data_IF_231583054888
#
_entry.id   IF_231583054888
#
_cell.length_a   1.000
_cell.length_b   1.000
_cell.length_c   1.000
_cell.angle_alpha   90.00
_cell.angle_beta   90.00
_cell.angle_gamma   90.00
#
_symmetry.space_group_name_H-M   'P 1'
#
loop_
_entity.id
_entity.type
_entity.pdbx_description
1 polymer ?
#
# COMPACT_ATOMS: atom_id res chain seq x y z
N UNK A 1 16.33 -1.69 -7.64
CA UNK A 1 16.77 -0.25 -7.48
C UNK A 1 17.72 -0.32 -6.23
N UNK A 2 19.28 -0.26 -6.85
CA UNK A 2 19.75 -0.27 -5.70
C UNK A 2 19.74 1.12 -4.63
N UNK A 3 19.86 1.10 -3.34
CA UNK A 3 19.78 2.32 -2.42
C UNK A 3 21.63 2.29 -2.32
N UNK A 4 21.93 3.29 -2.21
CA UNK A 4 23.31 3.47 -1.53
C UNK A 4 23.41 4.20 -0.80
N UNK A 5 24.88 4.36 0.15
CA UNK A 5 25.07 5.45 1.47
C UNK A 5 25.75 6.65 0.40
N UNK A 6 26.11 7.91 1.17
CA UNK A 6 26.92 8.73 0.66
C UNK A 6 27.92 8.58 0.17
N UNK A 7 29.15 8.00 0.74
CA UNK A 7 30.32 7.07 -0.07
C UNK A 7 30.16 6.35 -0.86
N UNK A 8 29.01 5.67 -1.81
CA UNK A 8 28.60 5.25 -2.61
C UNK A 8 28.58 3.58 -2.16
N UNK A 9 28.78 2.94 -1.11
CA UNK A 9 28.63 1.64 -1.07
C UNK A 9 27.23 1.40 -1.18
N UNK A 10 26.45 0.02 -1.33
CA UNK A 10 25.18 -0.07 -1.07
C UNK A 10 24.49 -0.95 0.20
N UNK A 11 24.32 0.02 0.48
CA UNK A 11 22.80 -0.15 1.79
C UNK A 11 21.67 -1.48 1.39
N UNK A 12 20.94 -1.29 0.52
CA UNK A 12 19.91 -1.87 0.12
C UNK A 12 19.51 -2.59 -1.05
N UNK A 13 19.21 -3.35 -1.72
CA UNK A 13 18.65 -3.87 -2.80
C UNK A 13 17.08 -3.48 -2.52
N UNK A 14 16.38 -2.94 -3.08
CA UNK A 14 14.73 -2.55 -3.17
C UNK A 14 14.28 -3.01 -4.35
N UNK A 15 13.30 -4.00 -4.56
CA UNK A 15 12.33 -4.28 -5.08
C UNK A 15 11.11 -3.92 -4.64
N UNK A 16 9.82 -4.03 -5.35
CA UNK A 16 8.63 -3.22 -4.95
C UNK A 16 7.42 -4.20 -5.61
N UNK A 17 6.92 -5.43 -5.42
CA UNK A 17 5.23 -5.93 -5.70
C UNK A 17 4.68 -5.17 -6.04
N UNK A 18 3.69 -4.84 -7.22
CA UNK A 18 2.67 -4.16 -7.51
C UNK A 18 1.37 -4.73 -7.91
N UNK A 19 0.54 -4.71 -7.72
CA UNK A 19 -0.90 -5.30 -8.50
C UNK A 19 -0.82 -4.86 -9.74
N UNK A 20 -1.32 -5.43 -10.89
CA UNK A 20 -2.23 -4.72 -11.71
C UNK A 20 -3.46 -4.46 -11.12
N UNK A 21 -4.23 -3.75 -10.88
CA UNK A 21 -5.03 -2.92 -10.60
C UNK A 21 -6.05 -2.27 -11.40
N UNK A 22 -5.16 -2.16 -12.64
CA UNK A 22 -6.17 -1.91 -13.59
C UNK A 22 -6.67 -2.59 -14.56
N UNK A 23 -6.41 -4.49 -14.24
CA UNK A 23 -7.01 -5.40 -14.87
C UNK A 23 -7.85 -5.44 -13.91
N UNK A 24 -8.29 -5.04 -12.85
CA UNK A 24 -9.51 -5.23 -12.03
C UNK A 24 -10.83 -5.00 -12.25
N UNK A 25 -11.61 -5.62 -12.02
CA UNK A 25 -13.29 -5.25 -12.86
C UNK A 25 -14.40 -4.79 -11.48
N UNK A 26 -14.59 -3.84 -11.62
CA UNK A 26 -15.98 -2.93 -10.59
C UNK A 26 -16.48 -3.99 -10.25
N UNK A 27 -17.44 -4.11 -9.28
CA UNK A 27 -18.33 -4.86 -8.60
C UNK A 27 -18.25 -6.67 -8.48
N UNK A 28 -16.59 -7.13 -9.47
CA UNK A 28 -16.62 -8.13 -9.26
C UNK A 28 -15.18 -8.20 -8.19
N UNK A 29 -14.25 -7.66 -8.72
CA UNK A 29 -12.79 -7.51 -7.72
C UNK A 29 -12.93 -6.46 -6.65
N UNK A 30 -13.55 -5.96 -6.93
CA UNK A 30 -13.81 -4.68 -6.17
C UNK A 30 -15.43 -3.80 -5.48
N UNK A 31 -15.94 -3.29 -4.84
CA UNK A 31 -16.78 -2.71 -4.83
C UNK A 31 -16.74 -1.24 -5.19
N UNK A 32 -16.04 -0.38 -4.06
CA UNK A 32 -15.56 0.98 -4.35
C UNK A 32 -13.94 1.32 -3.63
N UNK A 33 -13.83 2.18 -5.04
CA UNK A 33 -12.40 3.00 -4.89
C UNK A 33 -11.91 3.90 -3.71
N UNK A 34 -11.66 4.07 -2.71
CA UNK A 34 -11.85 5.11 -1.70
C UNK A 34 -9.88 5.72 -1.96
N UNK A 35 -10.38 7.34 -1.56
CA UNK A 35 -8.86 7.92 -1.64
C UNK A 35 -9.52 8.75 -0.42
N UNK A 36 -8.32 8.36 0.78
CA UNK A 36 -8.64 9.01 2.12
C UNK A 36 -7.97 10.40 1.85
N UNK A 37 -8.59 11.92 1.35
CA UNK A 37 -8.00 13.05 0.83
C UNK A 37 -8.51 13.77 2.44
N UNK A 38 -7.78 14.43 2.80
CA UNK A 38 -7.47 15.07 4.56
C UNK A 38 -7.87 16.24 3.51
N UNK A 39 -8.50 17.49 3.79
CA UNK A 39 -8.21 18.84 3.21
C UNK A 39 -7.38 19.73 4.30
N UNK A 40 -6.39 20.63 3.20
CA UNK A 40 -5.60 21.29 4.30
C UNK A 40 -6.36 21.91 5.51
N UNK A 41 -7.56 22.67 5.18
CA UNK A 41 -8.20 23.27 6.04
C UNK A 41 -8.48 22.83 7.36
N UNK A 42 -8.76 21.63 7.12
CA UNK A 42 -9.00 20.81 8.71
C UNK A 42 -7.45 20.41 9.23
N UNK A 43 -6.78 19.91 8.63
CA UNK A 43 -5.33 19.70 9.24
C UNK A 43 -4.93 20.85 10.14
N UNK A 44 -4.97 22.47 9.09
CA UNK A 44 -4.84 23.44 9.72
C UNK A 44 -5.46 23.61 11.35
N UNK A 45 -6.73 23.55 11.06
CA UNK A 45 -7.93 24.15 12.15
C UNK A 45 -7.77 22.84 13.46
N UNK A 46 -7.25 21.51 13.63
CA UNK A 46 -6.89 20.79 14.43
C UNK A 46 -5.39 21.21 14.98
N UNK A 47 -4.44 21.65 14.26
CA UNK A 47 -3.13 21.95 14.62
C UNK A 47 -3.56 23.69 15.33
N UNK A 48 -4.59 24.35 15.05
CA UNK A 48 -5.07 25.55 15.41
C UNK A 48 -5.35 24.96 17.39
N UNK A 49 -6.05 24.40 17.28
CA UNK A 49 -6.65 23.99 18.67
C UNK A 49 -5.76 23.70 19.41
N UNK A 50 -4.59 22.14 18.59
CA UNK A 50 -3.55 21.89 19.19
C UNK A 50 -2.90 22.45 20.20
N UNK A 51 -2.44 23.79 19.56
CA UNK A 51 -1.07 24.81 19.62
C UNK A 51 -1.86 25.88 20.78
N UNK A 52 -2.99 26.00 20.39
CA UNK A 52 -3.81 26.99 21.72
C UNK A 52 -4.20 26.30 23.52
N UNK A 53 -4.13 25.13 23.32
CA UNK A 53 -4.21 24.11 24.39
C UNK A 53 -3.09 23.78 25.14
N UNK A 54 -1.97 24.06 23.91
CA UNK A 54 -0.49 23.15 24.16
C UNK A 54 -0.50 21.89 24.65
N UNK A 55 -0.99 21.20 23.16
CA UNK A 55 -1.40 19.69 23.54
C UNK A 55 0.04 19.42 22.75
N UNK A 56 0.56 18.62 23.22
CA UNK A 56 1.42 17.89 22.41
C UNK A 56 0.97 17.50 20.78
N UNK A 57 1.66 17.19 20.05
CA UNK A 57 1.28 16.86 19.00
C UNK A 57 2.82 15.62 18.13
N UNK A 58 2.17 14.25 17.61
CA UNK A 58 2.83 13.40 17.09
C UNK A 58 2.68 13.16 16.20
N UNK A 59 3.79 12.58 15.26
CA UNK A 59 3.25 12.12 13.81
C UNK A 59 4.22 10.42 14.07
N UNK A 60 3.34 9.88 13.28
CA UNK A 60 3.70 8.31 12.82
C UNK A 60 3.84 8.13 11.49
N UNK A 61 4.99 7.58 11.11
CA UNK A 61 4.85 6.56 9.81
C UNK A 61 5.40 5.55 9.42
N UNK A 62 3.85 4.81 9.36
CA UNK A 62 3.85 3.10 9.40
C UNK A 62 4.55 2.54 8.26
N UNK A 63 5.58 2.11 8.16
CA UNK A 63 5.93 1.25 7.14
C UNK A 63 5.10 0.16 6.77
N UNK A 64 5.15 0.35 5.62
CA UNK A 64 3.93 -0.78 4.38
C UNK A 64 2.83 -0.64 4.82
N UNK A 65 1.92 0.58 5.27
CA UNK A 65 0.52 0.44 5.31
C UNK A 65 -0.16 -0.17 4.65
N UNK A 66 -0.09 -0.50 3.27
CA UNK A 66 -1.19 -1.33 2.64
C UNK A 66 -0.92 -2.87 3.19
N UNK A 67 0.21 -3.16 3.59
CA UNK A 67 0.53 -4.60 3.64
C UNK A 67 -0.08 -5.26 5.35
N UNK A 68 -0.68 -4.00 6.20
CA UNK A 68 -1.61 -4.26 6.70
C UNK A 68 -3.14 -4.49 7.22
N UNK A 69 -3.43 -3.73 6.38
CA UNK A 69 -4.89 -4.17 5.62
C UNK A 69 -5.10 -5.46 5.23
N UNK A 70 -6.24 -5.94 6.02
CA UNK A 70 -6.95 -7.59 5.17
C UNK A 70 -7.75 -7.14 3.88
N UNK A 71 -7.64 -8.01 3.36
CA UNK A 71 -8.55 -8.12 2.04
C UNK A 71 -10.05 -8.78 2.40
N UNK A 72 -10.53 -8.13 2.32
CA UNK A 72 -12.34 -8.30 2.23
C UNK A 72 -12.77 -9.62 1.47
N UNK A 73 -12.53 -9.68 0.35
CA UNK A 73 -12.31 -10.20 -0.85
C UNK A 73 -11.41 -10.70 -1.46
N UNK A 74 -11.52 -12.48 -2.26
CA UNK A 74 -10.15 -13.39 -2.60
C UNK A 74 -9.59 -12.36 -4.09
N UNK A 75 -8.25 -11.75 -3.49
CA UNK A 75 -7.84 -11.37 -5.11
C UNK A 75 -6.69 -12.06 -5.43
N UNK A 76 -6.68 -12.82 -6.64
CA UNK A 76 -6.23 -13.48 -7.03
C UNK A 76 -4.77 -12.49 -8.38
N UNK A 77 -3.52 -12.61 -8.24
CA UNK A 77 -2.35 -12.37 -9.09
C UNK A 77 -1.47 -13.11 -9.88
N UNK A 78 -1.33 -12.74 -11.33
CA UNK A 78 -0.26 -13.39 -11.52
C UNK A 78 0.98 -14.13 -10.76
N UNK A 79 1.54 -14.67 -10.90
CA UNK A 79 3.09 -15.44 -10.53
C UNK A 79 3.97 -14.25 -11.11
N UNK A 80 5.24 -13.48 -9.96
CA UNK A 80 5.91 -12.50 -10.22
C UNK A 80 6.94 -12.40 -10.88
N UNK A 81 7.33 -11.92 -11.86
CA UNK A 81 8.62 -12.18 -12.45
C UNK A 81 9.70 -12.23 -11.86
N UNK A 82 10.24 -13.55 -12.01
CA UNK A 82 11.16 -14.22 -11.63
C UNK A 82 11.33 -15.40 -10.22
N UNK A 83 9.64 -15.32 -9.78
CA UNK A 83 9.23 -15.98 -8.69
C UNK A 83 8.04 -17.28 -9.34
N UNK A 84 8.01 -17.25 -10.77
CA UNK A 84 7.46 -18.10 -11.59
C UNK A 84 7.42 -19.73 -11.15
N UNK A 85 6.96 -20.98 -10.65
CA UNK A 85 6.77 -21.57 -10.49
C UNK A 85 7.52 -22.87 -11.58
N UNK A 86 8.48 -23.65 -11.79
CA UNK A 86 8.85 -24.47 -12.86
C UNK A 86 7.85 -25.68 -13.16
N UNK A 87 6.95 -26.16 -11.93
CA UNK A 87 5.94 -27.09 -11.98
C UNK A 87 4.80 -26.39 -12.37
N UNK A 88 4.00 -25.34 -12.09
CA UNK A 88 3.16 -24.89 -12.09
C UNK A 88 2.96 -23.42 -12.88
N UNK A 89 3.28 -23.63 -14.01
CA UNK A 89 3.86 -21.95 -14.11
C UNK A 89 2.33 -21.47 -14.91
N UNK A 90 1.37 -21.66 -14.77
CA UNK A 90 0.17 -21.14 -15.12
C UNK A 90 -0.70 -20.89 -13.41
N UNK A 91 0.19 -20.97 -12.67
CA UNK A 91 -0.37 -21.02 -11.34
C UNK A 91 -0.74 -19.63 -10.76
N UNK A 92 -1.74 -19.17 -10.43
CA UNK A 92 -1.98 -17.85 -9.62
C UNK A 92 -1.63 -17.84 -8.17
N UNK A 93 -1.01 -16.66 -7.67
CA UNK A 93 -0.77 -16.63 -5.91
C UNK A 93 -2.38 -15.61 -5.68
N UNK A 94 -2.79 -16.36 -4.28
CA UNK A 94 -3.72 -15.66 -3.69
C UNK A 94 -3.07 -14.27 -2.44
N UNK A 95 -3.67 -13.32 -3.20
CA UNK A 95 -3.29 -12.74 -1.90
C UNK A 95 -3.60 -12.34 -0.61
N UNK A 96 -2.90 -12.34 0.52
CA UNK A 96 -3.66 -12.46 1.66
C UNK A 96 -3.85 -11.03 2.79
N UNK A 97 -3.28 -9.99 2.28
CA UNK A 97 -3.12 -8.46 2.30
C UNK A 97 -2.97 -7.71 0.99
N UNK A 98 -3.66 -6.33 1.60
CA UNK A 98 -3.25 -5.52 0.21
C UNK A 98 -2.43 -5.43 -0.05
N UNK A 99 -1.84 -4.95 -1.05
CA UNK A 99 -0.93 -4.81 -2.24
C UNK A 99 -0.70 -3.49 -2.60
N UNK A 100 0.17 -2.71 -2.98
CA UNK A 100 0.04 -1.63 -4.19
C UNK A 100 -0.33 -1.95 -5.65
N UNK A 101 -1.36 -0.90 -5.88
CA UNK A 101 -1.93 -0.86 -7.19
C UNK A 101 -3.06 -1.51 -6.80
N UNK A 102 -3.57 -2.31 -6.01
CA UNK A 102 -4.81 -2.66 -5.98
C UNK A 102 -5.98 -1.29 -6.01
N UNK A 103 -6.86 -1.70 -6.53
CA UNK A 103 -7.97 -0.87 -6.60
C UNK A 103 -8.28 -0.60 -5.33
N UNK A 104 -8.93 -1.27 -3.92
CA UNK A 104 -9.13 -1.25 -2.90
C UNK A 104 -8.05 -1.30 -1.79
N UNK A 105 -6.97 -1.27 -2.20
CA UNK A 105 -5.95 -1.54 -1.09
C UNK A 105 -5.58 0.03 0.01
N UNK A 106 -6.11 1.19 -0.58
CA UNK A 106 -6.09 2.24 0.37
C UNK A 106 -7.44 2.40 1.14
N UNK A 107 -8.38 1.60 0.89
CA UNK A 107 -9.82 1.36 2.16
C UNK A 107 -9.01 0.35 2.68
N UNK A 108 -8.41 -0.87 2.42
CA UNK A 108 -7.95 -1.66 3.57
C UNK A 108 -7.17 -1.74 4.21
N UNK A 109 -6.77 -0.68 4.20
CA UNK A 109 -5.58 0.06 5.38
C UNK A 109 -6.18 0.86 6.56
N UNK A 110 -7.54 1.42 6.36
CA UNK A 110 -8.46 2.19 7.23
C UNK A 110 -9.16 1.65 7.84
#
# INVERSE_FOLDING_TARGET
RIKRHPDGSIDRYKARLVAKGFHQRPGVDYHDTYSPVLKPVTVRTVFTIALSHSWPILQFDVNNAFLQGPLQKEVFMVQPPGFTSTHFPSHVCRLKQAIYGLRQAPRSWQ
#
